data_IF_681881758397
#
_entry.id   IF_681881758397
#
_cell.length_a   1.000
_cell.length_b   1.000
_cell.length_c   1.000
_cell.angle_alpha   90.00
_cell.angle_beta   90.00
_cell.angle_gamma   90.00
#
_symmetry.space_group_name_H-M   'P 1'
#
loop_
_entity.id
_entity.type
_entity.pdbx_description
1 polymer ?
#
# COMPACT_ATOMS: atom_id res chain seq x y z
N UNK A 1 -17.01 23.07 -25.73
CA UNK A 1 -16.69 22.01 -26.39
C UNK A 1 -15.66 20.71 -25.77
N UNK A 2 -14.83 21.37 -24.54
CA UNK A 2 -13.70 20.84 -23.91
C UNK A 2 -14.10 20.01 -22.51
N UNK A 3 -15.28 20.65 -22.00
CA UNK A 3 -15.71 19.38 -20.67
C UNK A 3 -15.98 18.23 -20.82
N UNK A 4 -16.79 17.75 -22.35
CA UNK A 4 -17.57 16.71 -22.62
C UNK A 4 -16.35 15.37 -23.42
N UNK A 5 -15.19 16.43 -23.84
CA UNK A 5 -13.45 15.64 -24.01
C UNK A 5 -13.15 14.81 -23.11
N UNK A 6 -12.85 15.71 -21.37
CA UNK A 6 -12.21 15.54 -20.39
C UNK A 6 -13.08 14.28 -19.65
N UNK A 7 -14.32 14.50 -19.79
CA UNK A 7 -14.88 13.59 -19.41
C UNK A 7 -15.30 11.88 -19.91
N UNK A 8 -14.83 11.82 -21.26
CA UNK A 8 -14.26 11.02 -22.66
C UNK A 8 -13.16 10.40 -21.56
N UNK A 9 -12.17 10.97 -21.73
CA UNK A 9 -10.94 10.62 -20.96
C UNK A 9 -11.03 10.18 -19.39
N UNK A 10 -11.77 10.55 -18.54
CA UNK A 10 -12.10 10.00 -17.30
C UNK A 10 -12.66 7.94 -17.45
N UNK A 11 -13.43 8.71 -18.13
CA UNK A 11 -14.26 7.54 -18.33
C UNK A 11 -13.64 6.10 -18.88
N UNK A 12 -13.10 6.55 -20.05
CA UNK A 12 -11.89 5.11 -20.49
C UNK A 12 -10.66 4.78 -19.53
N UNK A 13 -10.71 6.27 -19.23
CA UNK A 13 -9.42 5.86 -17.25
C UNK A 13 -10.11 5.09 -17.01
N UNK A 14 -11.49 4.97 -16.34
CA UNK A 14 -12.07 4.03 -15.33
C UNK A 14 -12.41 2.95 -15.91
N UNK A 15 -12.24 2.82 -17.45
CA UNK A 15 -12.88 1.90 -17.72
C UNK A 15 -12.17 0.63 -18.06
N UNK A 16 -10.67 1.37 -18.80
CA UNK A 16 -8.98 0.51 -18.64
C UNK A 16 -8.76 -0.08 -16.84
N UNK A 17 -8.98 0.65 -16.38
CA UNK A 17 -8.65 0.02 -14.87
C UNK A 17 -9.39 -1.17 -14.40
N UNK A 18 -10.39 -0.86 -14.27
CA UNK A 18 -11.45 -1.94 -14.40
C UNK A 18 -11.71 -3.36 -15.12
N UNK A 19 -10.83 -3.04 -16.49
CA UNK A 19 -10.38 -4.13 -17.34
C UNK A 19 -8.94 -4.94 -16.61
N UNK A 20 -8.06 -3.41 -15.88
CA UNK A 20 -6.96 -4.10 -15.79
C UNK A 20 -6.83 -5.18 -14.42
N UNK A 21 -8.23 -4.57 -13.31
CA UNK A 21 -8.54 -5.82 -12.14
C UNK A 21 -9.31 -6.73 -12.65
N UNK A 22 -10.11 -6.55 -13.77
CA UNK A 22 -10.47 -7.79 -14.45
C UNK A 22 -9.68 -8.90 -14.65
N UNK A 23 -8.70 -8.51 -15.59
CA UNK A 23 -7.35 -9.41 -16.00
C UNK A 23 -6.84 -10.17 -15.07
N UNK A 24 -6.56 -9.21 -14.18
CA UNK A 24 -5.40 -9.59 -13.01
C UNK A 24 -6.17 -10.38 -11.68
N UNK A 25 -7.70 -10.85 -11.71
CA UNK A 25 -8.42 -11.22 -11.32
C UNK A 25 -8.51 -12.73 -12.16
N UNK A 26 -8.58 -13.15 -13.24
CA UNK A 26 -8.54 -13.65 -14.44
C UNK A 26 -7.20 -14.69 -14.17
N UNK A 27 -6.07 -14.04 -14.19
CA UNK A 27 -4.40 -14.36 -13.85
C UNK A 27 -4.36 -15.13 -12.26
N UNK A 28 -5.08 -14.61 -11.33
CA UNK A 28 -5.18 -15.37 -9.98
C UNK A 28 -6.16 -16.69 -10.17
N UNK A 29 -7.26 -16.80 -10.76
CA UNK A 29 -7.83 -18.07 -11.27
C UNK A 29 -6.57 -19.20 -11.82
N UNK A 30 -6.65 -18.66 -12.72
CA UNK A 30 -5.64 -19.28 -13.80
C UNK A 30 -4.01 -19.91 -13.12
N UNK A 31 -3.76 -19.27 -12.17
CA UNK A 31 -3.03 -19.52 -10.94
C UNK A 31 -2.91 -20.68 -10.09
N UNK A 32 -4.63 -20.24 -9.93
CA UNK A 32 -5.16 -21.20 -8.75
C UNK A 32 -5.05 -22.80 -9.83
N UNK A 33 -6.23 -22.54 -10.57
CA UNK A 33 -6.05 -23.35 -11.72
C UNK A 33 -4.64 -24.32 -11.74
N UNK A 34 -3.65 -24.11 -12.24
CA UNK A 34 -2.07 -24.07 -12.43
C UNK A 34 -1.49 -24.93 -11.02
N UNK A 35 -2.04 -24.27 -9.81
CA UNK A 35 -1.16 -24.90 -8.88
C UNK A 35 -2.01 -26.02 -8.18
N UNK A 36 -3.92 -26.34 -8.58
CA UNK A 36 -3.97 -27.53 -8.57
C UNK A 36 -3.59 -28.52 -9.17
N UNK A 37 -3.56 -28.21 -11.02
CA UNK A 37 -2.59 -28.97 -11.90
C UNK A 37 -1.20 -29.80 -11.10
N UNK A 38 -0.11 -28.63 -11.18
CA UNK A 38 0.89 -28.84 -10.40
C UNK A 38 0.91 -30.15 -9.11
N UNK A 39 -0.11 -30.08 -8.16
CA UNK A 39 -0.34 -30.98 -7.28
C UNK A 39 -0.83 -32.17 -7.27
N UNK A 40 -1.87 -32.57 -8.15
CA UNK A 40 -2.15 -33.84 -9.22
C UNK A 40 -0.75 -34.78 -9.61
N UNK A 41 0.25 -33.61 -10.44
CA UNK A 41 1.35 -33.96 -10.91
C UNK A 41 2.19 -34.73 -9.67
N UNK A 42 2.36 -34.05 -8.59
CA UNK A 42 3.50 -33.87 -7.72
C UNK A 42 2.77 -35.42 -7.16
N UNK A 43 1.58 -35.45 -6.86
CA UNK A 43 0.97 -36.42 -6.34
C UNK A 43 0.98 -37.89 -6.92
N UNK A 44 0.61 -38.06 -8.23
CA UNK A 44 0.93 -39.08 -9.18
C UNK A 44 2.60 -39.66 -9.50
N UNK A 45 3.00 -38.46 -9.48
CA UNK A 45 4.70 -39.49 -9.44
C UNK A 45 5.09 -39.64 -8.57
N UNK A 46 5.55 -41.13 -9.09
CA UNK A 46 6.22 -42.37 -8.23
C UNK A 46 7.81 -42.39 -7.37
N UNK A 47 8.00 -41.88 -6.12
CA UNK A 47 9.05 -42.44 -5.18
C UNK A 47 8.87 -40.87 -3.99
N UNK A 48 10.24 -41.10 -3.05
CA UNK A 48 9.92 -40.73 -1.94
C UNK A 48 10.86 -39.09 -2.34
N UNK A 49 10.22 -37.84 -1.72
CA UNK A 49 10.34 -36.87 -1.88
C UNK A 49 9.60 -35.66 -1.90
N UNK A 50 8.10 -36.29 -2.08
CA UNK A 50 6.93 -35.38 -2.44
C UNK A 50 6.93 -33.98 -1.39
N UNK A 51 7.12 -34.34 -0.24
CA UNK A 51 7.05 -33.60 0.67
C UNK A 51 8.02 -32.13 0.89
N UNK A 52 8.60 -32.39 0.31
CA UNK A 52 10.08 -31.08 -0.20
C UNK A 52 9.40 -30.57 -1.07
N UNK A 53 9.45 -31.24 -2.42
CA UNK A 53 8.76 -30.74 -3.62
C UNK A 53 7.31 -29.69 -3.61
N UNK A 54 6.08 -30.39 -2.68
CA UNK A 54 5.10 -30.21 -2.78
C UNK A 54 5.28 -28.36 -2.10
N UNK A 55 6.29 -28.58 -0.84
CA UNK A 55 6.61 -27.23 0.22
C UNK A 55 6.97 -26.36 -0.35
N UNK A 56 7.92 -26.53 -1.65
CA UNK A 56 8.59 -25.72 -2.51
C UNK A 56 7.33 -25.31 -3.56
N UNK A 57 7.23 -25.84 -4.09
CA UNK A 57 5.98 -25.70 -5.03
C UNK A 57 4.56 -24.87 -4.19
N UNK A 58 4.55 -24.69 -2.69
CA UNK A 58 3.26 -24.37 -2.47
C UNK A 58 3.78 -22.93 -2.36
N UNK A 59 5.07 -22.73 -1.80
CA UNK A 59 5.86 -21.46 -1.33
C UNK A 59 5.85 -20.92 -2.79
N UNK A 60 6.48 -20.95 -4.14
CA UNK A 60 6.35 -20.77 -5.56
C UNK A 60 4.75 -19.98 -5.43
N UNK A 61 3.66 -20.86 -5.41
CA UNK A 61 2.53 -20.38 -5.97
C UNK A 61 2.27 -19.31 -4.80
N UNK A 62 2.45 -19.21 -3.71
CA UNK A 62 1.94 -18.37 -2.50
C UNK A 62 2.53 -17.04 -3.08
N UNK A 63 3.90 -17.61 -3.57
CA UNK A 63 4.79 -15.57 -4.09
C UNK A 63 4.21 -15.36 -5.22
N UNK A 64 3.75 -16.32 -6.35
CA UNK A 64 2.97 -15.46 -7.16
C UNK A 64 1.74 -15.11 -7.27
N UNK A 65 1.09 -15.80 -6.48
CA UNK A 65 -0.27 -15.01 -6.17
C UNK A 65 0.05 -13.07 -5.26
N UNK A 66 0.87 -13.74 -4.03
CA UNK A 66 1.51 -12.06 -3.81
C UNK A 66 1.81 -11.29 -4.73
N UNK A 67 3.05 -11.59 -5.86
CA UNK A 67 3.09 -10.73 -6.55
C UNK A 67 1.62 -10.11 -7.67
N UNK A 68 1.31 -11.30 -8.19
CA UNK A 68 -0.39 -10.48 -9.36
C UNK A 68 -0.80 -9.63 -8.11
N UNK A 69 -1.35 -10.03 -6.45
CA UNK A 69 -1.80 -9.16 -5.75
C UNK A 69 -1.29 -7.82 -5.73
N UNK A 70 -0.07 -7.79 -5.39
CA UNK A 70 0.79 -6.22 -4.93
C UNK A 70 0.77 -5.71 -6.77
N UNK A 71 1.15 -6.06 -7.60
CA UNK A 71 0.69 -5.87 -8.92
C UNK A 71 -0.45 -5.13 -9.47
N UNK A 72 -2.18 -5.74 -8.68
CA UNK A 72 -3.38 -5.27 -8.99
C UNK A 72 -3.48 -3.79 -8.27
N UNK A 73 -2.72 -4.10 -6.78
CA UNK A 73 -2.71 -3.16 -6.03
C UNK A 73 -2.12 -1.49 -6.35
N UNK A 74 -0.92 -2.09 -7.08
CA UNK A 74 0.02 -0.22 -7.78
C UNK A 74 -1.33 0.02 -9.21
N UNK A 75 -1.39 -1.14 -9.89
CA UNK A 75 -2.42 -0.81 -10.81
C UNK A 75 -4.07 -0.23 -10.52
N UNK A 76 -4.62 -0.62 -9.08
CA UNK A 76 -5.76 0.08 -9.19
C UNK A 76 -5.19 1.78 -8.82
N UNK A 77 -4.09 2.20 -8.33
CA UNK A 77 -4.08 3.71 -8.39
C UNK A 77 -3.69 4.50 -9.55
N UNK A 78 -3.66 3.92 -10.89
CA UNK A 78 -3.58 4.18 -12.49
C UNK A 78 -4.85 5.98 -12.42
N UNK A 79 -5.64 5.67 -11.85
CA UNK A 79 -6.44 6.48 -12.78
C UNK A 79 -7.10 7.22 -11.47
N UNK A 80 -6.72 6.70 -9.95
CA UNK A 80 -6.90 7.57 -8.83
C UNK A 80 -6.54 8.92 -9.05
N UNK A 81 -6.98 9.51 -8.90
CA UNK A 81 -6.06 11.50 -8.62
C UNK A 81 -4.90 10.61 -7.52
N UNK A 82 -3.78 11.63 -7.69
CA UNK A 82 -2.67 11.16 -6.46
C UNK A 82 -2.62 12.54 -5.20
N UNK A 83 -3.83 12.17 -5.05
CA UNK A 83 -4.44 12.80 -3.85
C UNK A 83 -3.49 12.06 -2.54
N UNK A 84 -2.40 12.67 -2.33
CA UNK A 84 -2.06 11.86 -1.17
C UNK A 84 -2.61 12.16 0.54
N UNK A 85 -3.41 12.87 0.51
CA UNK A 85 -3.99 13.03 1.93
C UNK A 85 -4.53 11.82 2.35
N UNK A 86 -3.83 11.41 3.92
CA UNK A 86 -4.51 10.40 4.46
C UNK A 86 -5.24 10.31 5.30
N UNK A 87 -5.44 11.66 5.87
CA UNK A 87 -5.52 12.22 7.24
C UNK A 87 -5.44 12.84 8.33
N UNK A 88 -5.91 13.66 9.35
CA UNK A 88 -4.91 14.42 10.16
C UNK A 88 -5.75 13.66 11.66
N UNK A 89 -4.67 13.81 12.85
CA UNK A 89 -4.86 12.99 14.04
C UNK A 89 -5.49 14.09 14.81
N UNK A 90 -5.58 13.49 15.98
CA UNK A 90 -6.23 14.86 16.98
C UNK A 90 -4.96 16.16 17.43
N UNK A 91 -3.87 15.75 17.00
CA UNK A 91 -3.03 16.12 17.60
C UNK A 91 -2.93 17.59 16.75
N UNK A 92 -3.60 17.33 15.44
CA UNK A 92 -3.87 18.06 14.00
C UNK A 92 -2.62 17.91 13.22
N UNK A 93 -1.49 16.80 13.78
CA UNK A 93 -0.63 16.18 12.79
C UNK A 93 -1.51 15.78 11.42
N UNK A 94 -0.94 16.22 10.10
CA UNK A 94 -1.31 16.06 8.50
C UNK A 94 -0.41 15.15 7.92
N UNK A 95 -1.24 13.60 7.64
CA UNK A 95 -0.43 12.48 7.01
C UNK A 95 -0.82 12.28 5.43
N UNK A 96 0.34 12.33 4.96
CA UNK A 96 0.32 12.21 3.50
C UNK A 96 0.99 11.29 3.38
N UNK A 97 0.37 10.22 1.65
CA UNK A 97 1.55 9.19 1.00
C UNK A 97 0.60 9.41 -0.23
N UNK A 98 1.43 9.70 -1.09
CA UNK A 98 1.06 10.05 -2.49
C UNK A 98 1.36 8.45 -3.26
N UNK A 99 0.29 8.27 -4.15
CA UNK A 99 -0.05 6.87 -5.21
C UNK A 99 1.58 6.49 -5.93
N UNK A 100 1.58 5.17 -5.81
CA UNK A 100 2.33 4.76 -7.00
C UNK A 100 3.38 5.70 -8.14
N UNK A 101 4.23 5.46 -8.40
CA UNK A 101 5.14 6.04 -9.54
C UNK A 101 4.51 6.17 -11.14
N UNK A 102 5.04 7.02 -12.07
CA UNK A 102 4.43 6.27 -13.22
C UNK A 102 5.37 5.02 -13.77
N UNK A 103 6.50 4.93 -13.51
CA UNK A 103 7.49 3.87 -13.58
C UNK A 103 6.60 2.73 -13.23
N UNK A 104 6.53 2.60 -12.30
CA UNK A 104 6.28 1.09 -11.14
C UNK A 104 4.40 0.77 -11.66
N UNK A 105 3.60 1.43 -12.15
CA UNK A 105 2.19 1.12 -13.27
C UNK A 105 2.55 1.12 -14.44
N UNK A 106 3.98 1.31 -15.40
CA UNK A 106 4.41 0.56 -16.15
C UNK A 106 5.15 -0.87 -16.51
N UNK A 107 6.30 -1.16 -15.36
CA UNK A 107 6.10 -2.47 -14.84
C UNK A 107 5.30 -3.50 -14.02
N UNK A 108 4.25 -2.70 -13.47
CA UNK A 108 3.36 -3.94 -13.42
C UNK A 108 1.99 -3.79 -14.27
N UNK A 109 1.96 -3.26 -15.46
CA UNK A 109 1.22 -3.38 -16.52
C UNK A 109 2.18 -5.01 -17.31
N UNK A 110 3.58 -4.36 -17.24
CA UNK A 110 4.40 -5.48 -17.91
C UNK A 110 4.64 -6.57 -17.49
N UNK A 111 4.15 -6.70 -16.10
CA UNK A 111 3.81 -8.20 -15.49
C UNK A 111 2.91 -8.68 -15.98
N UNK A 112 1.88 -8.32 -15.75
CA UNK A 112 0.42 -8.62 -16.27
C UNK A 112 0.31 -8.83 -17.61
N UNK A 113 0.89 -8.03 -18.71
CA UNK A 113 0.83 -8.90 -19.95
C UNK A 113 1.90 -9.63 -20.09
N UNK A 114 2.94 -10.26 -19.66
CA UNK A 114 3.94 -10.90 -19.37
C UNK A 114 3.45 -12.33 -18.86
N UNK A 115 2.58 -12.44 -18.01
CA UNK A 115 1.68 -13.78 -17.21
C UNK A 115 0.74 -14.21 -18.39
N UNK A 116 0.03 -13.03 -19.46
CA UNK A 116 -0.63 -13.36 -19.92
C UNK A 116 0.33 -13.92 -21.07
N UNK A 117 1.12 -13.59 -21.63
CA UNK A 117 1.69 -14.18 -22.91
C UNK A 117 2.69 -15.60 -22.54
N UNK A 118 2.74 -15.80 -21.12
CA UNK A 118 3.21 -17.56 -20.73
C UNK A 118 2.72 -18.03 -21.66
N UNK A 119 0.89 -18.50 -21.81
CA UNK A 119 0.19 -19.41 -22.51
C UNK A 119 0.64 -19.89 -23.78
N UNK A 120 1.13 -18.53 -24.79
CA UNK A 120 1.46 -18.45 -26.01
C UNK A 120 3.05 -18.09 -26.36
N UNK A 121 3.58 -19.74 -26.26
CA UNK A 121 5.24 -19.61 -26.99
C UNK A 121 6.39 -18.64 -26.75
N UNK A 122 6.64 -18.38 -24.80
CA UNK A 122 7.97 -17.85 -25.35
C UNK A 122 8.45 -17.21 -26.05
N UNK A 123 7.65 -15.86 -26.50
CA UNK A 123 8.76 -14.72 -26.71
C UNK A 123 10.06 -14.01 -25.10
N UNK A 124 11.21 -14.47 -25.35
CA UNK A 124 11.95 -13.63 -24.33
C UNK A 124 11.40 -12.28 -24.19
N UNK A 125 10.94 -12.04 -22.83
CA UNK A 125 10.98 -10.03 -22.68
C UNK A 125 12.22 -9.29 -23.73
N UNK A 126 12.17 -8.25 -23.93
CA UNK A 126 13.41 -7.83 -24.52
C UNK A 126 13.12 -6.63 -23.33
N UNK A 127 14.61 -6.64 -22.99
CA UNK A 127 14.99 -5.88 -22.28
C UNK A 127 14.09 -4.82 -22.08
N UNK A 128 13.89 -4.48 -20.48
CA UNK A 128 12.80 -3.35 -19.91
C UNK A 128 13.88 -2.55 -19.06
N UNK A 129 13.81 -1.52 -18.59
CA UNK A 129 14.62 -0.73 -18.04
C UNK A 129 14.54 -1.06 -16.28
N UNK A 130 15.87 -1.26 -16.19
CA UNK A 130 15.60 -1.68 -14.76
C UNK A 130 15.34 -0.29 -13.73
N UNK A 131 13.93 -1.36 -12.57
CA UNK A 131 13.45 -0.36 -11.36
C UNK A 131 14.62 0.22 -10.94
N UNK A 132 13.78 1.53 -10.63
CA UNK A 132 14.64 2.53 -9.72
C UNK A 132 15.49 1.91 -8.87
N UNK A 133 16.86 1.97 -8.60
CA UNK A 133 18.07 1.48 -7.63
C UNK A 133 17.25 1.68 -6.04
N UNK A 134 17.19 0.60 -4.86
CA UNK A 134 16.78 0.86 -3.51
C UNK A 134 17.67 1.54 -3.12
N UNK A 135 18.78 1.55 -3.48
CA UNK A 135 19.83 2.10 -2.83
C UNK A 135 20.23 3.12 -2.10
N UNK A 136 19.22 4.09 -2.85
CA UNK A 136 19.18 5.69 -2.09
C UNK A 136 17.77 6.23 -1.59
N UNK A 137 16.96 4.92 -1.14
CA UNK A 137 16.29 5.03 -0.08
C UNK A 137 16.25 5.63 1.07
N UNK A 138 17.60 6.14 1.78
CA UNK A 138 18.02 7.18 2.73
C UNK A 138 17.76 8.60 2.50
N UNK A 139 18.03 8.63 0.50
CA UNK A 139 17.48 10.27 -0.17
C UNK A 139 16.39 10.42 -0.44
N UNK A 140 15.08 9.80 0.28
CA UNK A 140 13.93 10.35 0.50
C UNK A 140 13.67 11.06 -1.14
N UNK A 141 14.32 10.93 -1.58
CA UNK A 141 14.11 11.67 -3.53
C UNK A 141 12.64 11.68 -4.12
N UNK A 142 12.23 10.30 -3.93
CA UNK A 142 10.91 9.83 -4.46
C UNK A 142 9.52 9.93 -3.42
N UNK A 143 8.74 10.98 -3.23
CA UNK A 143 7.68 11.20 -2.70
C UNK A 143 6.54 10.18 -2.41
N UNK A 144 6.53 9.37 -3.41
CA UNK A 144 6.19 7.94 -3.39
C UNK A 144 6.47 6.98 -2.78
N UNK A 145 7.65 7.12 -1.98
CA UNK A 145 8.40 6.36 -1.05
C UNK A 145 8.53 6.29 0.24
N UNK A 146 7.66 7.15 0.82
CA UNK A 146 7.12 7.06 2.07
C UNK A 146 6.14 8.49 2.80
N UNK A 147 5.67 8.04 3.70
CA UNK A 147 4.88 9.12 4.62
C UNK A 147 5.22 9.96 4.66
N UNK A 148 4.99 11.43 4.35
CA UNK A 148 5.03 12.49 4.83
C UNK A 148 4.26 13.03 5.86
N UNK A 149 4.40 13.44 7.25
CA UNK A 149 3.62 14.24 8.05
C UNK A 149 4.07 15.58 8.12
N UNK A 150 2.87 16.49 8.69
CA UNK A 150 3.54 17.66 8.57
C UNK A 150 2.84 17.68 10.38
N UNK A 151 3.23 18.73 10.93
CA UNK A 151 3.47 19.07 12.44
C UNK A 151 4.56 18.58 13.16
N UNK A 152 3.53 18.45 14.29
CA UNK A 152 4.74 17.99 15.83
C UNK A 152 5.30 16.18 15.80
N UNK A 153 6.38 16.38 15.60
CA UNK A 153 6.95 15.13 15.60
C UNK A 153 6.32 13.88 16.10
N UNK A 154 5.92 12.82 15.33
CA UNK A 154 5.64 11.32 16.29
C UNK A 154 6.13 10.64 16.92
N UNK A 155 5.83 10.82 17.99
CA UNK A 155 6.90 10.37 19.21
C UNK A 155 7.68 9.12 19.41
N UNK A 156 7.40 8.25 18.49
CA UNK A 156 8.23 7.29 17.73
C UNK A 156 8.71 6.95 16.18
N UNK A 157 9.11 7.84 15.70
CA UNK A 157 9.39 7.71 14.13
C UNK A 157 11.34 8.10 14.58
N UNK A 158 11.64 7.70 15.93
CA UNK A 158 13.24 7.29 15.86
C UNK A 158 13.85 8.87 15.99
N UNK A 159 13.85 10.07 15.38
CA UNK A 159 14.52 11.17 15.78
C UNK A 159 15.05 11.62 16.69
N UNK A 160 16.37 11.84 16.86
CA UNK A 160 16.65 12.45 18.05
C UNK A 160 16.78 13.91 17.87
N UNK A 161 15.38 14.70 17.65
CA UNK A 161 15.48 16.13 17.49
C UNK A 161 15.59 16.72 18.96
N UNK A 162 16.24 17.92 18.59
CA UNK A 162 16.52 18.73 20.56
C UNK A 162 15.31 19.47 20.59
N UNK A 163 14.97 19.50 22.05
CA UNK A 163 13.85 20.12 22.19
C UNK A 163 13.33 21.68 22.05
N UNK A 164 14.38 22.18 21.27
CA UNK A 164 14.06 23.41 21.27
C UNK A 164 13.50 24.42 19.97
N UNK A 165 13.16 23.17 18.52
CA UNK A 165 12.60 23.91 17.95
C UNK A 165 11.17 22.83 17.68
N UNK A 166 10.00 23.66 18.71
CA UNK A 166 8.68 23.39 18.72
C UNK A 166 7.46 23.56 17.65
N UNK A 167 8.48 24.37 16.20
CA UNK A 167 8.07 24.71 14.91
C UNK A 167 7.35 23.51 14.27
N UNK A 168 6.42 23.60 13.46
CA UNK A 168 5.90 22.43 12.75
C UNK A 168 6.76 22.25 11.84
N UNK A 169 6.94 21.40 11.16
CA UNK A 169 8.35 20.77 10.60
C UNK A 169 7.32 19.73 9.46
N UNK A 170 7.88 19.17 8.35
CA UNK A 170 7.73 18.37 7.44
C UNK A 170 8.56 16.74 7.76
N UNK A 171 7.97 15.55 8.10
CA UNK A 171 8.86 14.12 8.58
C UNK A 171 8.28 13.33 7.75
N UNK A 172 9.53 12.66 7.19
CA UNK A 172 8.86 11.03 6.27
C UNK A 172 9.70 10.21 7.35
N UNK A 173 8.65 8.90 7.45
CA UNK A 173 8.55 7.51 7.25
C UNK A 173 8.59 6.88 6.51
N UNK A 174 9.67 6.30 5.65
CA UNK A 174 9.64 5.18 4.65
C UNK A 174 9.80 3.93 4.86
N UNK A 175 9.75 3.64 6.32
CA UNK A 175 10.12 1.80 6.54
C UNK A 175 8.67 1.75 7.29
N UNK A 176 8.36 0.40 6.62
CA UNK A 176 6.83 -0.37 5.85
C UNK A 176 6.54 -0.90 7.66
N UNK A 177 7.72 -0.84 8.63
CA UNK A 177 7.26 -1.42 9.62
C UNK A 177 7.29 -0.24 10.81
N UNK A 178 8.13 0.71 10.62
CA UNK A 178 7.85 2.17 11.15
C UNK A 178 6.11 2.88 11.08
N UNK A 179 5.98 2.75 9.54
CA UNK A 179 4.27 3.03 9.51
C UNK A 179 3.42 2.39 10.01
N UNK A 180 3.96 1.09 10.04
CA UNK A 180 2.78 -0.27 11.01
C UNK A 180 2.45 0.21 12.68
N UNK A 181 4.36 0.44 12.88
CA UNK A 181 4.07 1.06 15.17
C UNK A 181 3.52 2.15 14.66
N UNK A 182 3.28 3.57 13.64
CA UNK A 182 2.58 4.67 13.87
C UNK A 182 1.11 4.31 13.67
N UNK A 183 0.50 3.47 12.98
CA UNK A 183 -0.61 3.14 12.20
C UNK A 183 -1.47 2.50 14.04
N UNK A 184 -0.23 1.18 14.70
CA UNK A 184 -0.79 0.40 16.05
C UNK A 184 -0.75 1.62 17.23
N UNK A 185 0.37 2.82 17.30
CA UNK A 185 0.26 3.69 18.09
C UNK A 185 -1.10 4.85 17.76
N UNK A 186 -1.55 5.32 16.84
CA UNK A 186 -3.12 5.68 16.87
C UNK A 186 -3.71 4.88 17.26
N UNK A 187 -3.76 3.69 16.89
CA UNK A 187 -4.98 2.63 17.31
C UNK A 187 -4.74 2.86 18.67
N UNK A 188 -3.96 2.51 19.72
CA UNK A 188 -3.80 2.26 20.66
C UNK A 188 -4.05 3.93 21.45
N UNK A 189 -3.69 4.94 20.80
CA UNK A 189 -3.81 6.60 21.67
C UNK A 189 -5.05 6.85 21.84
N UNK A 190 -6.03 6.34 20.69
CA UNK A 190 -7.38 6.94 20.66
C UNK A 190 -8.28 6.01 21.18
N UNK A 191 -7.82 4.41 21.45
CA UNK A 191 -8.93 3.76 21.92
C UNK A 191 -9.66 2.81 20.88
N UNK A 192 -9.31 2.87 19.26
CA UNK A 192 -10.02 2.48 18.54
C UNK A 192 -10.48 1.16 18.60
N UNK A 193 -9.53 0.52 19.22
CA UNK A 193 -9.84 -1.17 19.50
C UNK A 193 -10.46 -1.81 20.38
N UNK A 194 -11.57 -0.64 21.07
CA UNK A 194 -12.47 -0.67 22.21
C UNK A 194 -13.64 -0.61 21.10
N UNK A 195 -13.87 -2.22 21.17
CA UNK A 195 -15.54 -1.82 20.25
C UNK A 195 -16.39 -1.32 21.53
N UNK A 196 -17.45 -0.85 21.06
CA UNK A 196 -18.17 -0.24 21.48
C UNK A 196 -19.20 -1.14 22.42
N UNK A 197 -18.72 -1.95 23.67
CA UNK A 197 -19.49 -2.90 24.29
C UNK A 197 -20.16 -1.33 25.49
N UNK A 198 -21.21 -1.22 25.11
CA UNK A 198 -22.42 -0.11 25.95
C UNK A 198 -22.52 1.55 25.69
N UNK A 199 -23.51 1.88 24.79
CA UNK A 199 -23.71 3.16 24.57
C UNK A 199 -24.10 4.38 25.66
N UNK A 200 -24.30 3.80 26.72
CA UNK A 200 -24.98 4.42 27.82
C UNK A 200 -24.63 5.49 28.88
N UNK A 201 -23.08 5.37 29.00
CA UNK A 201 -22.58 6.11 30.04
C UNK A 201 -20.94 6.99 29.92
N UNK A 202 -20.88 7.44 28.63
CA UNK A 202 -19.27 8.06 27.94
C UNK A 202 -19.60 9.37 27.81
N UNK A 203 -20.72 10.24 27.86
CA UNK A 203 -20.13 11.51 26.96
C UNK A 203 -19.69 12.44 27.82
N UNK A 204 -18.96 12.19 29.36
CA UNK A 204 -18.45 13.13 30.07
C UNK A 204 -16.89 13.47 30.20
N UNK A 205 -16.56 12.93 29.62
CA UNK A 205 -14.79 12.62 29.97
C UNK A 205 -14.15 13.89 28.87
N UNK A 206 -14.31 14.23 27.23
CA UNK A 206 -13.88 14.81 26.74
C UNK A 206 -13.53 16.04 26.29
N UNK A 207 -14.86 16.61 27.54
CA UNK A 207 -15.13 18.37 27.10
C UNK A 207 -14.05 19.03 27.58
N UNK A 208 -13.20 18.54 28.51
CA UNK A 208 -12.74 19.61 29.69
C UNK A 208 -11.11 19.03 30.36
N UNK A 209 -10.33 19.79 28.91
CA UNK A 209 -9.51 20.45 29.36
C UNK A 209 -8.89 21.38 27.76
N UNK A 210 -8.49 22.60 28.09
CA UNK A 210 -7.82 23.30 26.80
C UNK A 210 -8.69 23.78 25.82
N UNK A 211 -9.05 24.90 26.12
CA UNK A 211 -9.83 25.87 25.38
C UNK A 211 -8.70 27.27 25.50
N UNK A 212 -7.89 27.45 24.14
CA UNK A 212 -7.41 28.47 23.61
C UNK A 212 -6.23 28.29 22.76
N UNK A 213 -6.64 27.48 21.72
CA UNK A 213 -5.97 28.81 19.99
C UNK A 213 -7.18 28.65 18.81
N UNK A 214 -7.61 29.27 18.88
CA UNK A 214 -8.68 29.80 17.55
C UNK A 214 -7.72 29.15 16.24
N UNK A 215 -7.86 28.18 15.70
CA UNK A 215 -7.68 27.44 14.24
C UNK A 215 -8.65 26.41 14.42
N UNK A 216 -9.74 26.76 13.70
CA UNK A 216 -10.98 26.21 13.74
C UNK A 216 -11.00 24.63 12.94
N UNK A 217 -10.11 23.85 13.25
CA UNK A 217 -9.62 22.98 12.54
C UNK A 217 -10.88 21.76 14.30
N UNK A 218 -11.90 21.54 13.84
CA UNK A 218 -12.58 20.26 14.53
C UNK A 218 -11.72 19.27 14.87
N UNK A 219 -12.15 18.51 15.50
CA UNK A 219 -11.26 17.46 16.32
C UNK A 219 -11.96 16.15 14.86
N UNK A 220 -10.21 15.50 14.23
CA UNK A 220 -11.04 14.07 13.71
C UNK A 220 -11.77 13.40 14.31
N UNK A 221 -13.16 12.94 13.93
CA UNK A 221 -13.82 11.88 14.13
C UNK A 221 -13.18 10.86 14.22
N UNK A 222 -13.99 9.45 15.26
CA UNK A 222 -13.17 8.45 15.55
C UNK A 222 -13.26 7.73 13.79
N UNK A 223 -14.11 8.10 13.05
CA UNK A 223 -14.27 6.85 11.72
C UNK A 223 -12.78 7.76 10.45
N UNK A 224 -12.66 9.05 11.16
CA UNK A 224 -11.66 9.73 9.95
C UNK A 224 -10.07 9.11 10.71
N UNK A 225 -10.32 8.93 12.16
CA UNK A 225 -8.82 8.46 12.40
C UNK A 225 -8.52 6.87 12.32
N UNK A 226 -9.61 6.16 11.88
CA UNK A 226 -10.07 4.43 11.39
C UNK A 226 -9.50 4.59 9.66
N UNK A 227 -10.21 5.52 9.30
CA UNK A 227 -10.02 5.64 7.83
C UNK A 227 -8.28 6.06 7.37
N UNK A 228 -7.80 6.74 8.55
CA UNK A 228 -6.07 7.15 8.46
C UNK A 228 -5.14 5.81 8.75
N UNK A 229 -5.33 5.45 10.06
CA UNK A 229 -5.07 3.68 10.01
C UNK A 229 -5.18 2.73 9.30
N UNK A 230 -6.71 2.49 8.85
CA UNK A 230 -6.60 1.64 7.55
C UNK A 230 -5.47 2.24 6.09
N UNK A 231 -5.64 3.74 6.19
CA UNK A 231 -4.58 4.09 4.66
C UNK A 231 -2.89 3.90 5.10
N UNK A 232 -2.74 3.97 6.04
CA UNK A 232 -1.37 4.09 6.68
C UNK A 232 -0.99 1.99 6.67
N UNK A 233 -1.85 1.42 6.83
CA UNK A 233 -1.87 0.00 7.06
C UNK A 233 -1.76 -0.88 5.75
N UNK A 234 -2.03 0.23 4.78
CA UNK A 234 -2.69 -0.41 3.10
C UNK A 234 -1.39 0.46 2.44
N UNK A 235 -1.10 1.18 3.03
CA UNK A 235 0.36 2.25 1.88
C UNK A 235 1.62 1.27 2.71
N UNK A 236 1.53 1.03 4.02
CA UNK A 236 2.45 0.63 4.32
C UNK A 236 2.59 -1.21 3.34
N UNK A 237 1.76 -1.96 3.63
CA UNK A 237 1.64 -2.92 2.59
C UNK A 237 1.85 -3.08 1.19
N UNK A 238 1.50 -1.76 0.46
CA UNK A 238 2.52 -1.88 -0.88
C UNK A 238 3.62 -1.14 -0.82
N UNK A 239 4.08 -0.69 -0.06
CA UNK A 239 5.54 0.11 0.26
C UNK A 239 6.49 -1.39 0.19
N UNK A 240 6.19 -2.18 1.41
CA UNK A 240 6.97 -3.36 1.63
C UNK A 240 6.76 -4.07 0.32
N UNK A 241 6.29 -4.50 -0.22
CA UNK A 241 5.98 -5.17 -2.25
C UNK A 241 6.86 -4.29 -2.50
N UNK A 242 6.88 -3.31 -2.55
CA UNK A 242 7.68 -2.39 -4.08
C UNK A 242 9.02 -2.42 -3.39
N UNK A 243 9.16 -2.65 -2.10
CA UNK A 243 11.18 -2.70 -1.56
C UNK A 243 11.44 -4.20 -1.61
N UNK A 244 10.62 -5.52 -1.68
CA UNK A 244 10.73 -6.97 -1.70
C UNK A 244 11.01 -7.21 -2.88
N UNK A 245 10.36 -6.26 -4.32
CA UNK A 245 10.64 -6.20 -5.62
C UNK A 245 11.71 -5.83 -5.61
N UNK A 246 11.87 -4.80 -5.54
CA UNK A 246 13.59 -3.93 -5.94
C UNK A 246 14.34 -4.42 -5.37
N UNK A 247 14.63 -5.17 -4.34
CA UNK A 247 15.48 -5.95 -4.01
C UNK A 247 15.60 -7.05 -4.69
N UNK A 248 14.82 -7.92 -5.48
CA UNK A 248 14.96 -9.32 -6.27
C UNK A 248 15.29 -8.23 -7.67
N UNK A 249 15.49 -7.79 -7.81
CA UNK A 249 15.87 -7.28 -9.15
C UNK A 249 17.49 -6.30 -9.02
N UNK A 250 18.32 -6.45 -8.13
CA UNK A 250 19.35 -5.50 -7.73
C UNK A 250 20.09 -6.82 -7.37
#
# INVERSE_FOLDING_TARGET
>A
MTSSRIRKEIDEGVQSSKDMVKDARELSKKEAERWEQQKKDIASAAKGGKEATLKAARQEHKQHLQKLDGMTKILSHAYTPRSGYLGQDAEGRTYWALSPGMPEREEALAFLEACKEVEGKGKKAKGRRSAPSVANGEELEDWSWFVAVWGSEPRNAGAKSKPDDEEDAWWGIWEPAEIRKLSQWLTSKYRLDEEDETPAAKDSWWAQEGQKTIRTNSLPSKHELESLVKGLDEYATVLQWRIEKARDEA
#
